data_IF_318328792394
#
_entry.id   IF_318328792394
#
_cell.length_a   1.000
_cell.length_b   1.000
_cell.length_c   1.000
_cell.angle_alpha   90.00
_cell.angle_beta   90.00
_cell.angle_gamma   90.00
#
_symmetry.space_group_name_H-M   'P 1'
#
loop_
_entity.id
_entity.type
_entity.pdbx_description
1 polymer ?
#
# COMPACT_ATOMS: atom_id res chain seq x y z
N UNK A 1 5.81 -21.25 -23.87
CA UNK A 1 5.12 -19.92 -22.90
C UNK A 1 4.09 -19.73 -22.94
N UNK A 2 2.81 -19.77 -22.88
CA UNK A 2 1.39 -19.73 -22.62
C UNK A 2 1.24 -19.88 -21.00
N UNK A 3 1.61 -20.39 -20.68
CA UNK A 3 1.15 -20.80 -18.75
C UNK A 3 1.98 -19.99 -18.28
N UNK A 4 3.10 -19.22 -18.46
CA UNK A 4 3.85 -18.29 -17.64
C UNK A 4 3.16 -16.86 -17.61
N UNK A 5 2.85 -16.49 -19.13
CA UNK A 5 1.89 -15.30 -19.17
C UNK A 5 0.68 -14.91 -18.32
N UNK A 6 -0.37 -16.43 -18.20
CA UNK A 6 -1.85 -16.20 -17.39
C UNK A 6 -1.39 -15.98 -16.20
N UNK A 7 -0.26 -16.61 -15.29
CA UNK A 7 -0.26 -16.52 -13.91
C UNK A 7 0.44 -14.79 -13.94
N UNK A 8 0.94 -14.68 -14.42
CA UNK A 8 1.60 -13.03 -14.36
C UNK A 8 0.28 -12.05 -14.17
N UNK A 9 -0.73 -12.47 -15.47
CA UNK A 9 -1.81 -11.61 -15.44
C UNK A 9 -2.84 -11.53 -14.18
N UNK A 10 -3.11 -12.87 -13.56
CA UNK A 10 -3.84 -13.01 -12.68
C UNK A 10 -3.27 -12.13 -11.52
N UNK A 11 -1.84 -12.64 -11.48
CA UNK A 11 -1.13 -11.32 -9.84
C UNK A 11 -1.19 -10.35 -10.07
N UNK A 12 -1.48 -9.93 -11.60
CA UNK A 12 -1.33 -8.19 -11.52
C UNK A 12 -2.66 -7.63 -11.35
N UNK A 13 -3.84 -8.88 -11.71
CA UNK A 13 -5.42 -8.60 -11.43
C UNK A 13 -5.40 -8.75 -10.06
N UNK A 14 -4.97 -9.28 -9.07
CA UNK A 14 -5.21 -9.12 -7.82
C UNK A 14 -4.76 -7.85 -7.07
N UNK A 15 -3.40 -7.38 -7.54
CA UNK A 15 -2.98 -6.64 -7.14
C UNK A 15 -3.32 -5.06 -7.99
N UNK A 16 -4.14 -5.28 -8.55
CA UNK A 16 -5.17 -3.94 -8.93
C UNK A 16 -6.16 -4.18 -8.08
N UNK A 17 -6.97 -5.39 -8.28
CA UNK A 17 -7.72 -5.32 -6.77
C UNK A 17 -7.38 -4.72 -5.58
N UNK A 18 -6.63 -5.29 -5.15
CA UNK A 18 -5.89 -4.93 -3.72
C UNK A 18 -6.02 -3.12 -3.63
N UNK A 19 -5.28 -2.85 -4.72
CA UNK A 19 -5.26 -1.10 -4.74
C UNK A 19 -6.36 -0.60 -4.66
N UNK A 20 -7.50 -0.97 -5.38
CA UNK A 20 -8.78 -0.52 -4.88
C UNK A 20 -9.47 -0.48 -4.00
N UNK A 21 -9.25 -1.58 -3.02
CA UNK A 21 -9.68 -2.03 -2.21
C UNK A 21 -8.92 -0.69 -0.87
N UNK A 22 -7.58 -0.75 -0.75
CA UNK A 22 -6.97 -0.08 -0.45
C UNK A 22 -7.42 1.32 -0.48
N UNK A 23 -7.29 1.90 -1.68
CA UNK A 23 -8.01 3.52 -1.95
C UNK A 23 -9.29 3.24 -1.52
N UNK A 24 -10.47 2.49 -1.56
CA UNK A 24 -11.34 2.69 -0.89
C UNK A 24 -11.27 2.80 0.41
N UNK A 25 -10.63 2.14 1.39
CA UNK A 25 -10.24 1.94 2.77
C UNK A 25 -9.65 3.34 2.83
N UNK A 26 -8.62 3.34 2.18
CA UNK A 26 -8.38 4.86 2.50
C UNK A 26 -8.91 6.38 2.18
N UNK A 27 -9.68 6.39 1.17
CA UNK A 27 -10.68 7.61 1.31
C UNK A 27 -12.05 7.67 1.89
N UNK A 28 -12.69 6.70 2.37
CA UNK A 28 -13.22 6.15 3.76
C UNK A 28 -12.76 6.70 5.21
N UNK A 29 -11.00 6.77 5.12
CA UNK A 29 -10.99 7.31 6.53
C UNK A 29 -10.48 8.35 6.34
N UNK A 30 -10.33 9.28 5.15
CA UNK A 30 -9.95 10.52 5.19
C UNK A 30 -11.73 11.76 5.09
N UNK A 31 -12.34 10.41 4.40
CA UNK A 31 -13.79 11.02 4.49
C UNK A 31 -13.84 11.35 6.55
N UNK A 32 -13.99 10.01 7.18
CA UNK A 32 -13.84 10.11 8.64
C UNK A 32 -12.84 11.44 9.03
N UNK A 33 -12.08 11.10 9.04
CA UNK A 33 -11.28 12.63 9.56
C UNK A 33 -11.56 14.03 9.15
N UNK A 34 -12.04 13.99 8.18
CA UNK A 34 -12.89 15.44 8.01
C UNK A 34 -13.79 15.71 8.24
N UNK A 35 -14.88 14.65 8.07
CA UNK A 35 -16.22 14.70 8.19
C UNK A 35 -17.24 14.13 9.53
N UNK A 36 -16.59 12.96 9.96
CA UNK A 36 -17.04 12.42 11.30
C UNK A 36 -16.31 12.26 12.37
N UNK A 37 -16.32 12.61 13.58
CA UNK A 37 -16.25 12.53 15.00
C UNK A 37 -16.02 11.26 15.30
N UNK A 38 -16.43 10.33 14.50
CA UNK A 38 -16.47 8.67 15.03
C UNK A 38 -16.34 7.70 14.18
N UNK A 39 -15.41 6.79 14.53
CA UNK A 39 -15.30 5.55 13.03
C UNK A 39 -16.14 4.36 13.11
N UNK A 40 -16.55 3.94 12.41
CA UNK A 40 -17.50 2.46 12.51
C UNK A 40 -16.51 1.49 12.96
N UNK A 41 -15.10 1.73 12.97
CA UNK A 41 -14.47 0.91 13.30
C UNK A 41 -13.52 0.73 14.87
N UNK A 42 -14.12 1.46 15.95
CA UNK A 42 -14.23 1.75 17.01
C UNK A 42 -15.08 0.60 17.76
N UNK A 43 -14.22 -0.32 18.04
CA UNK A 43 -15.00 -1.51 18.70
C UNK A 43 -14.68 -1.10 20.55
N UNK A 44 -13.67 -1.04 20.94
CA UNK A 44 -13.28 -0.77 22.02
C UNK A 44 -12.21 0.64 22.26
N UNK A 45 -11.85 0.55 23.83
CA UNK A 45 -10.64 1.97 23.60
C UNK A 45 -9.52 1.36 22.80
N UNK A 46 -9.29 0.01 22.81
CA UNK A 46 -7.70 -0.41 22.73
C UNK A 46 -7.87 -0.60 20.99
N UNK A 47 -9.02 -0.74 20.40
CA UNK A 47 -9.34 -0.77 19.01
C UNK A 47 -10.18 0.08 18.73
N UNK A 48 -9.18 1.25 18.35
CA UNK A 48 -10.53 2.79 17.72
C UNK A 48 -9.53 3.44 16.98
N UNK A 49 -10.28 3.49 15.52
CA UNK A 49 -9.26 4.25 14.29
C UNK A 49 -9.87 5.80 14.96
N UNK A 50 -10.93 6.18 15.40
CA UNK A 50 -11.18 7.72 15.97
C UNK A 50 -10.26 8.39 16.60
N UNK A 51 -9.47 7.35 17.81
CA UNK A 51 -8.39 7.53 18.49
C UNK A 51 -7.40 7.82 17.36
N UNK A 52 -6.72 7.45 16.47
CA UNK A 52 -5.68 7.55 15.77
C UNK A 52 -5.71 8.82 14.89
N UNK A 53 -7.57 8.10 14.12
CA UNK A 53 -7.26 9.71 13.05
C UNK A 53 -7.37 11.12 13.49
N UNK A 54 -7.87 11.48 14.96
CA UNK A 54 -7.80 12.53 15.84
C UNK A 54 -6.53 12.73 16.15
N UNK A 55 -5.77 11.74 16.73
CA UNK A 55 -4.39 11.98 17.26
C UNK A 55 -3.68 13.44 16.15
N UNK A 56 -2.29 14.01 16.81
CA UNK A 56 -1.81 14.37 16.11
C UNK A 56 -0.84 14.05 14.84
N UNK A 57 -1.06 12.83 14.75
CA UNK A 57 -0.23 11.71 13.88
C UNK A 57 -1.52 11.35 12.71
N UNK A 58 -2.97 11.84 12.79
CA UNK A 58 -3.69 11.67 11.85
C UNK A 58 -3.91 12.57 10.86
N UNK A 59 -3.09 13.42 10.77
CA UNK A 59 -2.55 14.62 9.91
C UNK A 59 -0.77 14.27 9.51
N UNK A 60 -0.48 14.65 8.25
CA UNK A 60 0.69 14.24 7.37
C UNK A 60 1.16 15.59 6.85
N UNK A 61 2.69 16.44 7.12
CA UNK A 61 3.00 16.89 8.40
C UNK A 61 2.03 17.02 9.46
N UNK A 62 2.94 16.87 10.79
CA UNK A 62 1.43 17.21 11.68
C UNK A 62 1.60 18.80 11.89
N UNK A 63 0.27 18.73 12.25
CA UNK A 63 -0.49 20.16 12.04
C UNK A 63 -0.78 20.93 10.64
N UNK A 64 -0.39 19.92 9.16
CA UNK A 64 -0.68 20.35 8.18
C UNK A 64 -2.13 20.93 7.29
N UNK A 65 -3.09 19.94 8.36
CA UNK A 65 -4.44 20.04 7.84
C UNK A 65 -4.57 18.97 6.74
N UNK A 66 -3.39 17.76 6.28
CA UNK A 66 -3.51 17.24 5.63
C UNK A 66 -3.83 15.95 6.90
N UNK A 67 -4.94 15.21 6.26
CA UNK A 67 -5.24 14.06 6.78
C UNK A 67 -4.28 13.12 6.02
N UNK A 68 -3.17 12.33 7.12
CA UNK A 68 -2.27 10.79 6.87
C UNK A 68 -3.43 10.01 5.45
N UNK A 69 -4.52 9.67 5.61
CA UNK A 69 -5.57 9.01 5.07
C UNK A 69 -5.20 9.56 3.50
N UNK A 70 -5.18 10.75 3.51
CA UNK A 70 -5.28 11.46 1.92
C UNK A 70 -3.75 11.05 0.86
N UNK A 71 -2.77 10.72 1.78
CA UNK A 71 -1.62 10.74 1.22
C UNK A 71 -1.63 8.98 0.76
N UNK A 72 -2.48 8.08 1.44
CA UNK A 72 -3.03 6.89 1.39
C UNK A 72 -3.85 6.83 -0.19
N UNK A 73 -4.72 7.70 -0.64
CA UNK A 73 -5.41 7.77 -1.54
C UNK A 73 -4.77 7.77 -2.73
N UNK A 74 -3.53 9.22 -2.66
CA UNK A 74 -2.68 9.24 -3.51
C UNK A 74 -1.49 8.14 -3.89
N UNK A 75 -1.17 7.21 -2.40
CA UNK A 75 -0.65 6.40 -2.94
C UNK A 75 -0.95 5.09 -3.73
N UNK A 76 -2.21 4.82 -3.23
CA UNK A 76 -3.11 3.40 -3.94
C UNK A 76 -3.71 4.21 -5.67
N UNK A 77 -3.73 5.19 -5.54
CA UNK A 77 -3.58 6.04 -6.77
C UNK A 77 -3.07 5.22 -7.70
N UNK A 78 -1.64 5.52 -7.65
CA UNK A 78 -0.32 5.62 -8.35
C UNK A 78 0.02 4.12 -8.56
N UNK A 79 -0.17 3.21 -6.91
CA UNK A 79 -0.01 1.72 -7.29
C UNK A 79 -0.81 1.53 -8.56
N UNK A 80 -2.02 1.45 -8.42
CA UNK A 80 -3.20 0.89 -9.61
C UNK A 80 -2.99 1.38 -10.76
N UNK A 81 -2.52 2.79 -10.77
CA UNK A 81 -1.80 3.51 -12.48
C UNK A 81 -1.00 2.56 -12.61
N UNK A 82 0.14 2.54 -12.36
CA UNK A 82 1.66 1.65 -12.21
C UNK A 82 0.97 0.00 -13.33
N UNK A 83 0.01 -0.62 -11.83
CA UNK A 83 -0.12 -1.77 -12.13
C UNK A 83 -1.18 -1.87 -13.26
N UNK A 84 -1.81 -0.85 -13.70
CA UNK A 84 -3.03 -0.81 -15.04
C UNK A 84 -2.07 -0.61 -16.19
N UNK A 85 -0.80 -0.19 -16.32
CA UNK A 85 0.07 0.43 -17.25
C UNK A 85 0.85 -1.35 -17.93
N UNK A 86 1.10 -1.65 -16.71
CA UNK A 86 1.84 -3.25 -16.69
C UNK A 86 0.38 -3.69 -17.43
N UNK A 87 -0.35 -4.37 -17.34
CA UNK A 87 -1.58 -4.83 -17.73
C UNK A 87 -1.92 -4.60 -19.13
N UNK A 88 -1.88 -3.69 -19.64
CA UNK A 88 -1.67 -2.82 -21.08
C UNK A 88 -0.26 -3.06 -21.92
N UNK A 89 0.38 -3.60 -21.33
CA UNK A 89 1.76 -4.06 -21.87
C UNK A 89 2.24 -2.89 -23.24
N UNK A 90 2.74 -1.82 -22.29
CA UNK A 90 3.30 -0.59 -22.90
C UNK A 90 4.56 -0.63 -23.13
N UNK A 91 4.96 -0.70 -24.32
CA UNK A 91 6.37 -1.25 -24.49
C UNK A 91 7.35 -0.29 -23.65
N UNK A 92 6.72 0.96 -23.98
CA UNK A 92 8.15 2.41 -23.32
C UNK A 92 8.23 1.80 -21.42
N UNK A 93 7.83 0.79 -21.17
CA UNK A 93 8.22 0.73 -19.57
C UNK A 93 8.30 -1.14 -19.36
N UNK A 94 9.79 -1.48 -20.19
CA UNK A 94 10.47 -2.58 -19.77
C UNK A 94 11.02 -2.73 -18.30
N UNK A 95 10.98 -1.95 -17.73
CA UNK A 95 11.21 -2.24 -16.20
C UNK A 95 9.82 -1.45 -14.92
N UNK A 96 8.69 -1.56 -15.69
CA UNK A 96 7.49 -1.33 -14.55
C UNK A 96 7.09 -1.98 -13.82
N UNK A 97 7.87 -3.86 -13.60
CA UNK A 97 7.48 -4.51 -12.63
C UNK A 97 9.30 -3.95 -11.39
N UNK A 98 9.64 -3.69 -11.58
CA UNK A 98 10.94 -3.28 -10.99
C UNK A 98 10.39 -1.68 -10.10
N UNK A 99 9.87 -0.69 -11.00
CA UNK A 99 8.91 0.36 -10.53
C UNK A 99 8.07 0.09 -9.48
N UNK A 100 6.84 -0.92 -9.74
CA UNK A 100 6.17 -1.27 -8.60
C UNK A 100 6.67 -1.92 -7.71
N UNK A 101 7.86 -2.57 -7.65
CA UNK A 101 8.58 -3.12 -6.75
C UNK A 101 9.17 -1.96 -5.57
N UNK A 102 9.97 -1.15 -6.36
CA UNK A 102 10.35 0.03 -5.64
C UNK A 102 9.58 1.20 -4.68
N UNK A 103 8.06 1.00 -5.76
CA UNK A 103 6.78 1.55 -4.80
C UNK A 103 6.59 0.94 -3.31
N UNK A 104 6.33 0.24 -3.76
CA UNK A 104 5.70 -1.05 -2.97
C UNK A 104 6.61 -1.11 -1.70
N UNK A 105 8.32 -0.95 -1.49
CA UNK A 105 8.65 -0.70 -0.66
C UNK A 105 9.01 0.63 -0.34
N UNK A 106 9.03 1.86 -0.73
CA UNK A 106 8.24 2.96 0.09
C UNK A 106 6.89 2.84 0.74
N UNK A 107 6.12 1.92 0.22
CA UNK A 107 5.24 1.89 1.09
C UNK A 107 5.28 1.24 2.12
N UNK A 108 5.68 0.03 2.42
CA UNK A 108 6.10 -0.55 3.48
C UNK A 108 6.87 0.06 4.07
N UNK A 109 8.01 1.04 4.09
CA UNK A 109 8.99 1.61 4.69
C UNK A 109 8.06 2.88 5.70
N UNK A 110 7.00 3.21 5.04
CA UNK A 110 5.67 4.32 5.10
C UNK A 110 4.63 3.38 6.77
N UNK A 111 4.56 2.03 6.12
CA UNK A 111 3.47 1.89 6.80
C UNK A 111 4.25 1.60 8.16
N UNK A 112 5.52 0.95 8.17
CA UNK A 112 6.28 1.20 9.54
C UNK A 112 6.36 1.79 10.57
N UNK A 113 6.69 3.31 9.64
CA UNK A 113 6.68 4.43 10.25
C UNK A 113 5.15 4.69 10.96
N UNK A 114 4.60 4.11 10.47
CA UNK A 114 3.00 4.75 10.65
C UNK A 114 2.76 3.51 11.95
N UNK A 115 3.22 2.53 11.70
CA UNK A 115 3.03 1.00 12.76
C UNK A 115 4.03 1.42 14.18
N UNK A 116 4.76 2.44 13.86
CA UNK A 116 5.80 3.15 15.29
C UNK A 116 5.14 3.69 16.07
N UNK A 117 4.39 4.69 15.04
CA UNK A 117 3.36 5.87 16.11
C UNK A 117 1.97 5.03 16.32
N UNK A 118 1.47 4.01 16.18
CA UNK A 118 0.64 3.28 16.73
C UNK A 118 0.83 2.25 17.99
N UNK A 119 2.41 2.34 18.14
CA UNK A 119 2.87 0.98 18.77
C UNK A 119 3.71 2.03 19.99
N UNK A 120 3.95 3.12 19.96
CA UNK A 120 5.23 4.02 20.74
C UNK A 120 5.14 5.07 20.57
N UNK A 121 4.21 6.06 20.43
CA UNK A 121 3.94 7.55 19.50
C UNK A 121 2.11 7.37 20.79
N UNK A 122 1.82 7.10 20.54
CA UNK A 122 0.01 6.98 20.68
C UNK A 122 0.26 6.46 22.31
N UNK A 123 0.70 5.40 22.82
CA UNK A 123 0.43 5.36 23.95
C UNK A 123 1.33 5.98 25.10
N UNK A 124 2.15 7.03 24.16
CA UNK A 124 2.73 8.05 25.30
C UNK A 124 1.86 8.63 25.76
N UNK A 125 1.18 9.48 24.84
CA UNK A 125 0.20 10.28 24.79
C UNK A 125 -1.06 10.08 25.16
N UNK A 126 -1.53 8.69 24.86
CA UNK A 126 -2.81 8.15 25.95
C UNK A 126 -2.79 7.40 26.78
N UNK A 127 -1.72 7.05 27.18
CA UNK A 127 -1.29 6.17 28.55
C UNK A 127 -1.84 4.37 27.81
N UNK A 128 -2.16 4.18 26.57
CA UNK A 128 -2.56 2.93 26.33
C UNK A 128 -2.28 2.49 24.83
N UNK A 129 -2.32 1.40 24.68
CA UNK A 129 -2.33 0.77 23.06
C UNK A 129 -2.90 0.94 22.81
N UNK A 130 -3.38 1.72 21.72
CA UNK A 130 -4.59 1.59 20.86
C UNK A 130 -4.33 1.48 18.86
N UNK A 131 -4.97 0.75 18.10
CA UNK A 131 -4.36 -0.05 17.17
C UNK A 131 -5.58 0.13 16.24
N UNK A 132 -5.26 0.90 15.85
CA UNK A 132 -6.70 1.06 14.65
C UNK A 132 -7.08 -0.07 13.02
N UNK A 133 -7.93 -1.15 13.50
CA UNK A 133 -8.18 -2.07 12.51
C UNK A 133 -8.02 -2.34 10.72
N UNK A 134 -8.98 -0.69 10.32
CA UNK A 134 -8.49 -0.47 9.13
C UNK A 134 -7.36 0.27 8.77
N UNK A 135 -6.04 0.63 9.30
CA UNK A 135 -4.54 0.77 9.13
C UNK A 135 -3.86 -0.30 9.27
N UNK A 136 -4.14 -1.09 10.14
CA UNK A 136 -3.77 -2.60 9.78
C UNK A 136 -4.04 -3.39 8.78
N UNK A 137 -4.77 -3.18 8.15
CA UNK A 137 -5.83 -4.01 7.26
C UNK A 137 -5.01 -3.06 6.03
N UNK A 138 -4.71 -2.45 5.65
CA UNK A 138 -3.83 -1.29 4.66
C UNK A 138 -2.30 -1.87 4.97
N UNK A 139 -1.78 -2.20 6.49
CA UNK A 139 -0.06 -2.57 6.07
C UNK A 139 -0.45 -4.14 5.79
N UNK A 140 -1.44 -4.81 5.79
CA UNK A 140 -1.60 -6.05 5.07
C UNK A 140 -1.91 -6.46 3.76
N UNK A 141 -2.24 -5.39 3.42
CA UNK A 141 -2.63 -5.00 1.06
C UNK A 141 -1.09 -4.62 0.82
N UNK A 142 -0.62 -3.84 1.72
CA UNK A 142 0.81 -3.47 1.37
C UNK A 142 1.99 -4.33 0.99
N UNK A 143 1.91 -5.33 2.07
CA UNK A 143 2.90 -6.67 2.45
C UNK A 143 2.53 -7.91 0.89
N UNK A 144 0.88 -7.81 0.98
CA UNK A 144 0.75 -8.58 -0.01
C UNK A 144 0.73 -8.43 -1.39
N UNK A 145 0.99 -6.93 -1.51
CA UNK A 145 1.50 -6.71 -2.97
C UNK A 145 2.55 -7.05 -3.31
N UNK A 146 3.40 -6.59 -1.97
CA UNK A 146 4.63 -6.81 -2.16
C UNK A 146 5.25 -8.26 -2.26
N UNK A 147 4.51 -9.04 -1.54
CA UNK A 147 5.03 -10.70 -2.20
C UNK A 147 4.14 -10.89 -3.51
N UNK A 148 2.98 -10.69 -3.73
CA UNK A 148 3.06 -10.85 -5.24
C UNK A 148 3.83 -9.78 -5.90
N UNK A 149 4.45 -8.96 -6.10
CA UNK A 149 5.20 -8.11 -6.80
C UNK A 149 6.54 -9.07 -6.61
N UNK A 150 7.36 -9.12 -5.50
CA UNK A 150 8.53 -9.93 -5.70
C UNK A 150 8.69 -11.56 -6.03
N UNK A 151 7.43 -11.99 -6.61
CA UNK A 151 7.01 -13.48 -7.58
C UNK A 151 6.93 -12.96 -8.93
N UNK A 152 6.39 -11.73 -9.32
CA UNK A 152 6.58 -11.11 -10.50
C UNK A 152 8.00 -10.86 -10.90
N UNK A 153 9.01 -9.88 -10.00
CA UNK A 153 9.95 -9.88 -10.28
C UNK A 153 11.35 -10.78 -10.77
N UNK A 154 11.10 -11.72 -9.84
CA UNK A 154 11.98 -12.38 -9.38
C UNK A 154 12.36 -13.50 -11.30
N UNK A 155 10.80 -13.43 -11.72
CA UNK A 155 10.41 -14.79 -12.61
C UNK A 155 11.49 -13.50 -13.89
N UNK A 156 10.71 -12.23 -13.96
CA UNK A 156 11.26 -11.00 -14.92
C UNK A 156 12.51 -10.60 -15.11
N UNK A 157 13.20 -10.52 -14.06
CA UNK A 157 15.38 -10.65 -13.81
C UNK A 157 15.37 -11.82 -14.48
N UNK A 158 14.95 -12.82 -14.32
CA UNK A 158 15.38 -13.80 -14.39
C UNK A 158 15.70 -14.16 -16.21
N UNK A 159 14.21 -14.20 -16.84
CA UNK A 159 13.85 -14.11 -18.44
C UNK A 159 14.85 -12.86 -18.63
N UNK A 160 15.11 -11.68 -18.41
CA UNK A 160 16.16 -10.60 -18.65
C UNK A 160 17.48 -10.94 -18.71
N UNK A 161 17.86 -11.27 -17.82
CA UNK A 161 19.46 -12.22 -17.81
C UNK A 161 19.67 -13.55 -18.80
N UNK A 162 18.67 -14.19 -18.85
CA UNK A 162 18.61 -15.13 -19.79
C UNK A 162 19.11 -14.69 -21.29
N UNK A 163 18.02 -13.73 -21.44
CA UNK A 163 18.30 -13.02 -23.16
C UNK A 163 19.35 -12.01 -23.02
N UNK A 164 20.05 -11.44 -22.20
CA UNK A 164 21.20 -10.63 -22.19
C UNK A 164 22.88 -11.57 -22.37
N UNK A 165 22.63 -13.22 -21.64
CA UNK A 165 23.78 -13.81 -22.02
C UNK A 165 23.27 -14.59 -22.78
N UNK A 166 22.06 -15.15 -24.01
CA UNK A 166 22.41 -15.77 -24.93
C UNK A 166 22.56 -14.93 -25.93
N UNK A 167 22.59 -13.18 -26.10
CA UNK A 167 22.74 -12.69 -27.05
C UNK A 167 24.39 -12.80 -27.54
N UNK A 168 25.13 -13.41 -26.17
CA UNK A 168 26.93 -13.50 -26.24
C UNK A 168 27.17 -14.33 -26.56
N UNK A 169 26.48 -15.58 -27.29
CA UNK A 169 26.94 -16.62 -27.51
C UNK A 169 27.05 -16.23 -29.60
#
# INVERSE_FOLDING_TARGET
MVRGESKRNIILRVMLIFSIVGLSVTSYQTYEHYFLGTSVCDFTATFSCSVVTESRFGEFPPSSGIATAAWGILWWSVLAILVYGTLRKKEWLKLQEFYIFLWLIGGLIFAIYLLSIELYFLPQETGEIVICPLCTFQHILIVANLVLSLSILKKSIKDYLEDIFYIKK
#
